data_IF_625775983122
#
_entry.id   IF_625775983122
#
_cell.length_a   1.000
_cell.length_b   1.000
_cell.length_c   1.000
_cell.angle_alpha   90.00
_cell.angle_beta   90.00
_cell.angle_gamma   90.00
#
_symmetry.space_group_name_H-M   'P 1'
#
loop_
_entity.id
_entity.type
_entity.pdbx_description
1 polymer ?
#
# COMPACT_ATOMS: atom_id res chain seq x y z
N UNK A 1 -16.07 8.45 -10.45
CA UNK A 1 -15.39 6.92 -10.27
C UNK A 1 -16.12 6.92 -12.34
N UNK A 2 -14.86 5.88 -12.60
CA UNK A 2 -15.64 5.46 -13.88
C UNK A 2 -16.28 4.58 -13.82
N UNK A 3 -17.43 4.86 -14.57
CA UNK A 3 -18.46 3.51 -14.79
C UNK A 3 -17.90 2.71 -15.54
N UNK A 4 -17.06 2.49 -16.72
CA UNK A 4 -16.68 1.77 -17.46
C UNK A 4 -15.52 0.76 -17.40
N UNK A 5 -15.79 -0.14 -17.65
CA UNK A 5 -14.16 -0.90 -17.73
C UNK A 5 -12.83 -0.32 -18.48
N UNK A 6 -11.75 -0.54 -17.83
CA UNK A 6 -10.66 0.21 -18.49
C UNK A 6 -9.12 -0.53 -17.82
N UNK A 7 -8.48 -0.04 -18.42
CA UNK A 7 -6.94 -0.22 -18.00
C UNK A 7 -6.14 0.37 -17.84
N UNK A 8 -5.03 0.71 -16.85
CA UNK A 8 -3.91 1.72 -16.83
C UNK A 8 -2.67 1.48 -16.56
N UNK A 9 -1.52 1.67 -16.74
CA UNK A 9 -0.26 1.34 -16.88
C UNK A 9 0.14 1.59 -15.85
N UNK A 10 0.48 0.34 -14.80
CA UNK A 10 0.93 1.19 -13.30
C UNK A 10 2.30 1.85 -13.55
N UNK A 11 3.18 1.33 -13.86
CA UNK A 11 4.51 1.93 -13.45
C UNK A 11 5.05 3.45 -13.67
N UNK A 12 3.94 3.87 -14.57
CA UNK A 12 3.86 5.71 -14.75
C UNK A 12 2.91 5.99 -14.33
N UNK A 13 1.91 5.69 -13.98
CA UNK A 13 0.52 5.93 -13.37
C UNK A 13 1.21 7.94 -12.59
N UNK A 14 0.24 8.90 -12.52
CA UNK A 14 0.24 9.78 -12.02
C UNK A 14 0.14 9.44 -10.69
N UNK A 15 0.30 10.09 -9.54
CA UNK A 15 -0.21 9.52 -7.94
C UNK A 15 0.07 11.34 -7.31
N UNK A 16 -0.78 10.94 -6.38
CA UNK A 16 -0.79 12.46 -5.69
C UNK A 16 -0.41 12.27 -4.48
N UNK A 17 -0.16 13.19 -3.46
CA UNK A 17 0.43 13.24 -2.20
C UNK A 17 -0.76 12.63 -1.45
N UNK A 18 -0.42 11.38 -0.25
CA UNK A 18 -1.50 11.33 0.29
C UNK A 18 -1.07 11.07 1.55
N UNK A 19 -0.38 12.16 2.72
CA UNK A 19 0.35 11.77 3.50
C UNK A 19 -0.41 10.89 4.85
N UNK A 20 0.71 10.53 5.08
CA UNK A 20 0.96 9.42 6.69
C UNK A 20 0.66 10.37 7.37
N UNK A 21 0.03 9.91 8.52
CA UNK A 21 0.11 10.60 9.98
C UNK A 21 1.63 10.96 10.52
N UNK A 22 1.76 11.62 10.97
CA UNK A 22 3.22 11.12 11.84
C UNK A 22 3.49 10.95 12.85
N UNK A 23 2.50 10.17 13.42
CA UNK A 23 2.34 9.46 14.73
C UNK A 23 3.22 7.42 13.65
N UNK A 24 2.43 7.57 12.23
CA UNK A 24 2.77 6.05 11.90
C UNK A 24 4.22 6.26 11.77
N UNK A 25 5.23 7.50 11.35
CA UNK A 25 6.58 7.13 11.19
C UNK A 25 7.38 7.23 11.98
N UNK A 26 8.15 5.90 12.62
CA UNK A 26 9.57 5.24 12.96
C UNK A 26 10.67 6.16 12.99
N UNK A 27 11.13 5.99 11.77
CA UNK A 27 12.42 6.56 11.21
C UNK A 27 12.32 7.01 9.99
N UNK A 28 13.13 8.22 9.54
CA UNK A 28 13.52 8.61 8.01
C UNK A 28 12.54 9.25 7.76
N UNK A 29 12.02 9.91 6.80
CA UNK A 29 10.83 11.10 5.92
C UNK A 29 10.21 10.14 4.94
N UNK A 30 9.60 9.24 5.13
CA UNK A 30 9.12 8.52 4.13
C UNK A 30 8.05 9.45 3.73
N UNK A 31 7.53 9.00 2.17
CA UNK A 31 6.60 9.94 1.57
C UNK A 31 5.88 9.02 0.74
N UNK A 32 4.64 9.46 0.99
CA UNK A 32 3.61 8.41 0.18
C UNK A 32 2.48 9.42 -0.63
N UNK A 33 2.28 8.63 -1.80
CA UNK A 33 1.55 8.65 -2.95
C UNK A 33 0.52 7.65 -3.46
N UNK A 34 -0.47 8.23 -4.21
CA UNK A 34 -1.62 7.06 -4.48
C UNK A 34 -2.75 7.80 -5.08
N UNK A 35 -3.53 6.99 -5.58
CA UNK A 35 -4.38 7.10 -6.69
C UNK A 35 -5.49 5.72 -6.53
N UNK A 36 -6.39 5.70 -6.13
CA UNK A 36 -7.57 5.44 -6.46
C UNK A 36 -8.38 5.41 -7.02
N UNK A 37 -8.30 4.37 -8.60
CA UNK A 37 -8.69 4.30 -9.55
C UNK A 37 -10.70 3.79 -9.53
N UNK A 38 -10.81 3.39 -8.72
CA UNK A 38 -12.33 2.80 -8.37
C UNK A 38 -12.55 2.53 -6.94
N UNK A 39 -13.91 2.75 -6.91
CA UNK A 39 -14.76 2.77 -5.20
C UNK A 39 -15.97 2.52 -5.55
N UNK A 40 -16.34 1.44 -4.43
CA UNK A 40 -17.14 1.03 -4.46
C UNK A 40 -18.23 1.64 -4.07
N UNK A 41 -20.14 1.77 -4.34
CA UNK A 41 -20.61 2.59 -4.25
C UNK A 41 -20.90 3.08 -2.71
N UNK A 42 -20.67 2.01 -1.84
CA UNK A 42 -20.66 2.37 -0.51
C UNK A 42 -19.55 2.86 -0.14
N UNK A 43 -18.07 2.51 -0.30
CA UNK A 43 -16.93 3.23 0.01
C UNK A 43 -16.51 2.12 0.26
N UNK A 44 -16.87 0.80 0.61
CA UNK A 44 -16.03 -0.24 1.33
C UNK A 44 -15.17 -0.61 0.87
N UNK A 45 -15.02 -0.44 -0.79
CA UNK A 45 -14.03 -1.40 -1.68
C UNK A 45 -13.50 -0.43 -2.58
N UNK A 46 -12.51 -0.76 -2.10
CA UNK A 46 -10.79 0.40 -2.85
C UNK A 46 -10.19 -0.28 -3.80
N UNK A 47 -10.01 -0.09 -5.11
CA UNK A 47 -8.65 -0.18 -5.88
C UNK A 47 -7.52 0.61 -6.30
N UNK A 48 -6.54 0.45 -6.36
CA UNK A 48 -5.64 2.14 -6.38
C UNK A 48 -4.45 1.21 -6.55
N UNK A 49 -3.14 2.17 -6.56
CA UNK A 49 -1.94 2.03 -6.60
C UNK A 49 -1.72 3.56 -5.15
N UNK A 50 -0.48 2.56 -4.63
CA UNK A 50 0.40 3.19 -3.52
C UNK A 50 1.46 3.07 -3.57
N UNK A 51 2.75 4.06 -3.18
CA UNK A 51 3.88 4.34 -3.52
C UNK A 51 4.05 4.89 -2.42
N UNK A 52 5.55 4.34 -1.08
CA UNK A 52 6.13 4.87 -0.75
C UNK A 52 7.52 4.80 -0.15
N UNK A 53 8.11 5.83 -0.16
CA UNK A 53 9.60 6.10 0.00
C UNK A 53 9.79 5.63 0.44
N UNK A 54 11.76 5.33 1.00
CA UNK A 54 12.53 4.92 1.64
C UNK A 54 11.82 5.17 3.22
N UNK A 55 11.50 4.34 4.63
CA UNK A 55 11.66 4.64 5.83
C UNK A 55 11.08 3.52 6.64
N UNK A 56 10.43 3.70 7.99
CA UNK A 56 9.85 3.02 8.79
C UNK A 56 8.76 3.63 9.05
N UNK A 57 7.89 2.81 9.25
CA UNK A 57 6.30 3.31 9.53
C UNK A 57 5.75 2.08 10.17
N UNK A 58 4.65 2.33 10.42
CA UNK A 58 3.51 1.20 11.75
C UNK A 58 2.03 1.56 11.01
N UNK A 59 1.13 0.47 10.76
CA UNK A 59 -0.22 0.73 10.41
C UNK A 59 -1.06 0.12 10.88
N UNK A 60 -2.36 0.07 11.08
CA UNK A 60 -3.31 -1.03 11.49
C UNK A 60 -3.93 -1.10 10.51
N UNK A 61 -3.96 -2.64 9.88
CA UNK A 61 -4.57 -3.05 8.36
C UNK A 61 -6.06 -3.29 8.21
N UNK A 62 -6.51 -2.97 7.15
CA UNK A 62 -7.24 -3.15 6.65
C UNK A 62 -7.12 -4.72 6.09
N UNK A 63 -8.87 -5.11 5.74
CA UNK A 63 -8.36 -6.40 4.73
C UNK A 63 -7.50 -6.35 3.11
N UNK A 64 -6.67 -6.19 2.99
CA UNK A 64 -6.30 -5.64 1.87
C UNK A 64 -5.22 -7.08 0.91
N UNK A 65 -5.30 -6.80 -0.64
CA UNK A 65 -4.52 -7.56 -1.06
C UNK A 65 -3.73 -6.46 -2.21
N UNK A 66 -2.40 -6.81 -2.18
CA UNK A 66 -1.80 -6.02 -3.15
C UNK A 66 -0.63 -6.64 -4.09
N UNK A 67 -0.35 -6.24 -5.13
CA UNK A 67 0.90 -7.00 -5.71
C UNK A 67 2.01 -5.66 -5.83
N UNK A 68 3.11 -5.76 -5.45
CA UNK A 68 4.17 -4.89 -5.92
C UNK A 68 4.93 -4.99 -7.70
N UNK A 69 4.73 -3.46 -8.04
CA UNK A 69 5.28 -3.66 -9.12
C UNK A 69 6.61 -3.23 -8.83
N UNK A 70 7.23 -1.99 -7.95
CA UNK A 70 8.35 -1.96 -7.70
C UNK A 70 9.04 -2.17 -6.20
N UNK A 71 10.03 -1.94 -6.21
CA UNK A 71 11.01 -1.39 -4.53
C UNK A 71 10.31 -2.88 -3.98
N UNK A 72 11.06 -3.01 -2.82
CA UNK A 72 11.07 -3.72 -1.85
C UNK A 72 10.95 -3.38 -0.09
N UNK A 73 10.14 -4.54 0.43
CA UNK A 73 9.98 -4.06 1.74
C UNK A 73 10.10 -4.80 2.91
N UNK A 74 10.36 -4.86 4.03
CA UNK A 74 10.15 -5.98 5.01
C UNK A 74 9.00 -5.30 6.12
N UNK A 75 7.97 -6.67 5.95
CA UNK A 75 6.77 -6.23 6.52
C UNK A 75 6.69 -7.64 7.87
N UNK A 76 6.52 -6.70 8.84
CA UNK A 76 6.34 -7.45 10.31
C UNK A 76 5.21 -7.35 11.02
N UNK A 77 4.53 -8.20 10.77
CA UNK A 77 3.45 -8.35 11.79
C UNK A 77 3.08 -8.42 13.34
N UNK A 78 2.57 -7.72 14.05
CA UNK A 78 2.75 -8.26 15.29
C UNK A 78 2.43 -9.31 16.16
N UNK A 79 2.93 -10.06 16.52
CA UNK A 79 2.28 -11.57 17.17
C UNK A 79 2.17 -12.76 15.90
N UNK A 80 2.38 -12.24 14.75
CA UNK A 80 2.52 -12.74 13.12
C UNK A 80 4.17 -13.40 12.54
N UNK A 81 3.65 -13.26 11.08
CA UNK A 81 5.10 -13.91 10.55
C UNK A 81 5.72 -12.29 10.16
N UNK A 82 6.84 -12.42 9.57
CA UNK A 82 7.66 -11.55 8.81
C UNK A 82 7.93 -11.90 7.35
N UNK A 83 7.78 -11.23 6.92
CA UNK A 83 8.22 -11.27 5.27
C UNK A 83 8.55 -10.62 4.85
N UNK A 84 9.27 -10.26 3.46
CA UNK A 84 10.05 -9.51 2.26
C UNK A 84 9.08 -9.74 1.34
N UNK A 85 8.77 -8.29 0.81
CA UNK A 85 8.15 -8.07 -1.03
C UNK A 85 8.90 -7.51 -1.87
N UNK A 86 8.76 -7.71 -3.07
CA UNK A 86 9.59 -7.02 -3.61
C UNK A 86 8.74 -7.36 -5.67
N UNK A 87 9.38 -6.94 -6.68
CA UNK A 87 8.53 -7.00 -7.75
C UNK A 87 7.70 -8.20 -8.14
N UNK A 88 6.82 -8.41 -8.57
CA UNK A 88 5.95 -9.37 -8.78
C UNK A 88 5.15 -10.25 -7.40
N UNK A 89 5.54 -9.75 -6.38
CA UNK A 89 5.08 -10.25 -4.92
C UNK A 89 3.81 -10.32 -4.88
N UNK A 90 2.89 -11.29 -4.83
CA UNK A 90 1.44 -10.67 -3.66
C UNK A 90 1.28 -11.10 -2.50
N UNK A 91 0.88 -10.07 -1.82
CA UNK A 91 0.34 -10.02 0.34
C UNK A 91 -0.55 -9.77 -0.09
N UNK A 92 -1.41 -10.58 0.93
CA UNK A 92 -2.51 -10.38 1.77
C UNK A 92 -2.39 -9.90 3.13
N UNK A 93 -3.00 -9.20 3.75
CA UNK A 93 -3.13 -8.27 4.88
C UNK A 93 -4.61 -8.34 5.40
N UNK A 94 -4.76 -8.71 7.06
CA UNK A 94 -6.20 -8.95 7.86
C UNK A 94 -6.32 -7.81 8.43
N UNK A 95 -7.48 -7.27 8.45
CA UNK A 95 -7.72 -6.63 8.83
C UNK A 95 -7.65 -6.37 10.70
N UNK A 96 -7.19 -5.41 11.24
CA UNK A 96 -6.53 -5.44 12.73
C UNK A 96 -5.06 -5.67 13.20
N UNK A 97 -4.42 -6.25 12.01
CA UNK A 97 -3.25 -6.49 11.95
C UNK A 97 -2.51 -5.10 12.16
N UNK A 98 -1.37 -5.09 13.37
CA UNK A 98 -0.64 -4.24 13.18
C UNK A 98 0.52 -4.41 12.61
N UNK A 99 0.97 -3.36 12.14
CA UNK A 99 2.55 -4.27 11.10
C UNK A 99 3.60 -2.76 10.90
N UNK A 100 4.38 -3.32 10.80
CA UNK A 100 5.78 -2.59 10.77
C UNK A 100 6.62 -2.84 9.51
N UNK A 101 6.09 -1.69 8.90
CA UNK A 101 6.79 -1.64 7.17
C UNK A 101 8.46 -1.08 7.36
N UNK A 102 9.16 -1.76 6.91
CA UNK A 102 10.35 -1.65 6.65
C UNK A 102 10.56 -0.91 5.21
N UNK A 103 10.85 -0.11 4.36
CA UNK A 103 11.08 0.51 2.92
C UNK A 103 12.50 0.21 2.79
N UNK A 104 12.77 -0.80 1.74
CA UNK A 104 14.20 -0.96 1.41
C UNK A 104 14.56 0.31 0.30
N UNK A 105 13.61 0.31 -0.84
CA UNK A 105 13.29 1.04 -1.72
C UNK A 105 12.30 1.64 -2.54
N UNK A 106 12.21 2.56 -3.00
CA UNK A 106 10.74 3.38 -3.04
C UNK A 106 9.44 1.70 -3.56
N UNK A 107 8.75 2.23 -2.69
CA UNK A 107 7.80 0.97 -3.07
C UNK A 107 7.01 1.17 -3.80
N UNK A 108 5.99 0.66 -5.01
CA UNK A 108 4.80 0.77 -5.88
C UNK A 108 3.90 -0.41 -5.95
N UNK A 109 2.76 -0.35 -5.34
CA UNK A 109 1.71 -1.67 -5.23
C UNK A 109 0.56 -0.90 -6.12
N UNK A 110 0.18 -2.13 -6.93
CA UNK A 110 -1.28 -1.82 -7.00
C UNK A 110 -2.10 -3.13 -5.87
N UNK A 111 -3.53 -2.29 -5.21
CA UNK A 111 -4.37 -2.95 -4.12
C UNK A 111 -5.47 -3.16 -4.04
N UNK A 112 -6.00 -3.70 -3.29
CA UNK A 112 -7.75 -4.03 -3.44
C UNK A 112 -7.94 -4.02 -2.07
N UNK A 113 -8.64 -3.43 -1.29
CA UNK A 113 -8.51 -2.76 0.02
C UNK A 113 -10.29 -3.07 0.31
N UNK A 114 -10.76 -3.72 1.07
CA UNK A 114 -12.04 -4.22 1.72
C UNK A 114 -12.06 -3.74 3.36
N UNK A 115 -13.08 -2.24 2.86
CA UNK A 115 -12.87 -2.15 4.73
C UNK A 115 -14.38 -2.51 5.50
#
# INVERSE_FOLDING_TARGET
MTTHSFALHIPDADLEPDPLDPAQIVSGTPEVTGKVVWESADGKQLRGIWQITPGVVTDTEADELFVVVSGSATIEVEGGTTFTVGPGDMAVLRAGDRTTWTVHETLRKAYAINL
#
